data_IF_539102906395
#
_entry.id   IF_539102906395
#
_cell.length_a   1.000
_cell.length_b   1.000
_cell.length_c   1.000
_cell.angle_alpha   90.00
_cell.angle_beta   90.00
_cell.angle_gamma   90.00
#
_symmetry.space_group_name_H-M   'P 1'
#
loop_
_entity.id
_entity.type
_entity.pdbx_description
1 polymer ?
#
# COMPACT_ATOMS: atom_id res chain seq x y z
N UNK A 1 12.14 -0.93 -5.52
CA UNK A 1 10.17 -2.18 -5.20
C UNK A 1 10.77 -3.31 -4.60
N UNK A 2 12.10 -4.01 -3.87
CA UNK A 2 12.42 -4.85 -3.23
C UNK A 2 12.39 -4.56 -1.61
N UNK A 3 12.40 -3.14 -1.46
CA UNK A 3 12.66 -2.67 0.04
C UNK A 3 10.64 -2.49 0.17
N UNK A 4 10.22 -2.02 -0.72
CA UNK A 4 8.62 -1.51 -0.88
C UNK A 4 8.26 -3.03 -0.38
N UNK A 5 8.19 -4.20 -1.28
CA UNK A 5 7.53 -5.64 -0.96
C UNK A 5 8.47 -5.74 0.40
N UNK A 6 9.38 -5.66 0.99
CA UNK A 6 9.86 -6.18 2.15
C UNK A 6 8.79 -5.82 3.50
N UNK A 7 8.62 -3.92 3.23
CA UNK A 7 8.19 -2.92 4.30
C UNK A 7 6.88 -3.92 4.45
N UNK A 8 6.02 -3.97 3.67
CA UNK A 8 4.64 -4.53 3.48
C UNK A 8 4.05 -5.86 3.76
N UNK A 9 5.28 -6.84 3.36
CA UNK A 9 5.06 -8.18 3.63
C UNK A 9 5.35 -8.39 4.96
N UNK A 10 6.25 -7.65 5.64
CA UNK A 10 6.74 -7.77 6.97
C UNK A 10 5.95 -6.64 7.87
N UNK A 11 5.09 -5.89 7.39
CA UNK A 11 4.45 -4.81 8.31
C UNK A 11 4.84 -4.11 8.76
N UNK A 12 5.95 -3.28 8.32
CA UNK A 12 6.92 -2.93 9.42
C UNK A 12 7.03 -1.17 9.14
N UNK A 13 6.33 -0.55 9.76
CA UNK A 13 6.71 1.06 9.44
C UNK A 13 7.96 1.86 9.07
N UNK A 14 8.37 1.20 10.57
CA UNK A 14 10.09 1.47 10.57
C UNK A 14 10.60 1.39 9.11
N UNK A 15 10.43 0.54 8.24
CA UNK A 15 11.13 -0.06 7.43
C UNK A 15 10.88 0.83 6.03
N UNK A 16 9.82 1.03 6.32
CA UNK A 16 8.76 1.45 5.42
C UNK A 16 9.30 3.12 5.01
N UNK A 17 9.33 3.68 6.39
CA UNK A 17 9.68 4.99 6.26
C UNK A 17 11.12 5.07 6.20
N UNK A 18 11.99 4.22 6.35
CA UNK A 18 13.40 4.31 6.39
C UNK A 18 13.61 4.23 4.02
N UNK A 19 12.40 3.42 3.53
CA UNK A 19 13.06 3.81 2.51
C UNK A 19 12.90 5.14 1.78
N UNK A 20 12.47 6.54 2.37
CA UNK A 20 12.33 7.64 2.36
C UNK A 20 13.38 8.42 3.13
N UNK A 21 14.05 9.82 2.35
CA UNK A 21 14.63 10.66 2.80
C UNK A 21 13.32 11.07 3.85
N UNK A 22 14.08 11.81 5.20
CA UNK A 22 13.50 12.40 6.12
C UNK A 22 11.94 13.29 5.83
N UNK A 23 12.38 14.09 4.90
CA UNK A 23 11.31 15.01 4.18
C UNK A 23 10.43 14.21 2.62
N UNK A 24 10.43 13.25 3.18
CA UNK A 24 10.05 12.63 1.94
C UNK A 24 8.51 12.16 1.71
N UNK A 25 8.42 12.21 0.17
CA UNK A 25 6.74 12.03 0.25
C UNK A 25 6.62 10.78 -0.52
N UNK A 26 4.83 10.44 0.50
CA UNK A 26 4.34 9.32 0.08
C UNK A 26 2.58 10.00 -0.61
N UNK A 27 2.43 9.32 -2.01
CA UNK A 27 1.35 10.09 -2.50
C UNK A 27 0.52 8.60 -2.53
N UNK A 28 -0.43 8.34 -1.24
CA UNK A 28 -0.99 6.96 -1.40
C UNK A 28 -2.52 6.91 -2.17
N UNK A 29 -2.98 8.26 -2.63
CA UNK A 29 -3.92 8.59 -3.62
C UNK A 29 -3.33 9.86 -4.49
N UNK A 30 -4.11 10.33 -5.38
CA UNK A 30 -4.08 11.63 -6.24
C UNK A 30 -4.23 12.62 -5.32
N UNK A 31 -5.07 12.59 -4.42
CA UNK A 31 -5.81 13.39 -3.37
C UNK A 31 -4.90 13.57 -1.62
N UNK A 32 -4.21 12.34 -1.91
CA UNK A 32 -3.40 12.06 -0.42
C UNK A 32 -2.17 12.10 -0.28
N UNK A 33 -1.48 12.68 0.52
CA UNK A 33 -0.35 13.03 0.63
C UNK A 33 0.20 12.94 2.07
N UNK A 34 1.21 11.90 2.53
CA UNK A 34 2.27 11.60 4.16
C UNK A 34 3.17 12.71 3.19
N UNK A 35 3.90 12.83 4.44
CA UNK A 35 5.16 13.79 4.48
C UNK A 35 6.24 13.41 5.84
N UNK A 36 7.02 13.09 5.87
CA UNK A 36 8.22 13.18 6.65
C UNK A 36 7.50 11.78 7.49
N UNK A 37 8.98 11.23 7.97
CA UNK A 37 9.47 9.81 8.81
C UNK A 37 8.01 9.56 9.67
N UNK A 38 7.60 10.75 10.06
CA UNK A 38 6.73 10.46 11.45
C UNK A 38 5.07 10.13 10.45
N UNK A 39 4.58 10.40 10.01
CA UNK A 39 3.88 10.79 8.89
C UNK A 39 3.65 9.58 7.99
N UNK A 40 4.78 8.85 7.48
CA UNK A 40 5.20 7.75 6.60
C UNK A 40 4.78 6.72 7.75
N UNK A 41 5.32 6.50 9.09
CA UNK A 41 4.92 5.34 9.51
C UNK A 41 4.04 5.62 10.36
N UNK A 42 3.22 6.58 10.43
CA UNK A 42 1.81 6.23 11.19
C UNK A 42 1.02 5.92 10.20
N UNK A 43 1.33 6.17 9.16
CA UNK A 43 -0.02 5.66 7.78
C UNK A 43 0.28 3.85 7.82
N UNK A 44 1.29 3.47 7.89
CA UNK A 44 2.23 2.57 7.36
C UNK A 44 1.27 1.25 8.68
N UNK A 45 1.00 1.52 9.39
CA UNK A 45 0.49 1.21 11.04
C UNK A 45 -0.70 0.08 10.18
N UNK A 46 -1.68 0.93 9.46
CA UNK A 46 -2.76 0.56 9.34
C UNK A 46 -2.32 -1.14 8.32
N UNK A 47 -0.99 -0.98 7.89
CA UNK A 47 -0.99 -2.71 7.26
C UNK A 47 -0.78 -3.48 8.41
N UNK A 48 -0.59 -3.32 9.35
CA UNK A 48 -0.45 -4.57 10.80
C UNK A 48 -1.72 -5.06 10.98
N UNK A 49 -3.11 -4.19 10.66
CA UNK A 49 -4.54 -4.75 10.40
C UNK A 49 -4.70 -5.94 8.81
N UNK A 50 -3.24 -6.16 8.42
CA UNK A 50 -3.28 -6.99 7.11
C UNK A 50 -2.81 -8.11 8.05
N UNK A 51 -3.35 -9.43 7.18
CA UNK A 51 -2.66 -10.60 7.19
C UNK A 51 -1.67 -11.68 6.42
N UNK A 52 -1.04 -12.07 6.08
CA UNK A 52 -0.86 -13.22 4.94
C UNK A 52 -0.44 -12.65 3.76
N UNK A 53 0.47 -11.03 3.98
CA UNK A 53 0.48 -10.17 3.11
C UNK A 53 1.27 -10.81 1.77
N UNK A 54 0.90 -10.87 0.21
CA UNK A 54 1.91 -11.01 -0.52
C UNK A 54 2.27 -9.96 -1.37
N UNK A 55 3.46 -9.43 -1.96
CA UNK A 55 3.27 -8.43 -2.85
C UNK A 55 3.98 -8.97 -4.35
N UNK A 56 3.69 -8.18 -5.50
CA UNK A 56 4.21 -9.22 -6.54
C UNK A 56 4.57 -7.84 -7.46
N UNK A 57 5.79 -7.31 -8.28
CA UNK A 57 5.62 -6.37 -8.93
C UNK A 57 6.61 -6.86 -10.03
N UNK A 58 6.23 -5.59 -11.08
CA UNK A 58 7.14 -5.61 -12.69
C UNK A 58 7.72 -4.47 -12.68
N UNK A 59 8.95 -4.29 -13.02
CA UNK A 59 9.73 -2.64 -13.24
C UNK A 59 9.12 -2.29 -14.38
N UNK A 60 8.23 -1.61 -14.92
CA UNK A 60 7.94 -1.23 -16.31
C UNK A 60 8.93 -0.01 -16.83
N UNK A 61 9.55 0.50 -16.15
CA UNK A 61 10.56 1.69 -16.62
C UNK A 61 11.14 1.92 -15.48
N UNK A 62 12.65 2.00 -15.99
CA UNK A 62 13.50 2.99 -14.82
C UNK A 62 14.53 3.22 -15.48
N UNK A 63 14.97 5.28 -14.92
CA UNK A 63 16.14 5.73 -15.16
C UNK A 63 16.69 5.46 -13.93
N UNK A 64 17.54 6.91 -13.75
CA UNK A 64 18.71 7.02 -12.98
C UNK A 64 18.35 7.61 -11.84
N UNK A 65 17.32 8.20 -11.93
CA UNK A 65 16.58 8.52 -10.31
C UNK A 65 14.95 8.49 -10.44
N UNK A 66 14.79 7.58 -10.93
CA UNK A 66 12.89 7.36 -11.36
C UNK A 66 12.80 6.04 -11.73
N UNK A 67 11.86 5.39 -11.51
CA UNK A 67 11.56 4.16 -11.89
C UNK A 67 9.66 4.36 -11.89
N UNK A 68 9.54 3.24 -12.56
CA UNK A 68 7.78 2.97 -12.66
C UNK A 68 7.68 1.24 -12.51
N UNK A 69 7.09 1.00 -11.61
CA UNK A 69 6.76 -0.60 -11.45
C UNK A 69 4.90 -1.09 -11.27
N UNK A 70 4.56 -1.95 -12.04
CA UNK A 70 3.26 -2.36 -11.67
C UNK A 70 3.51 -3.36 -10.24
N UNK A 71 2.25 -3.50 -9.67
CA UNK A 71 2.39 -3.96 -8.64
C UNK A 71 1.00 -4.66 -8.41
N UNK A 72 1.41 -5.33 -7.23
CA UNK A 72 -0.40 -6.63 -6.92
C UNK A 72 0.12 -6.83 -5.79
N UNK A 73 -0.72 -6.32 -4.48
CA UNK A 73 -0.68 -6.78 -3.30
C UNK A 73 -2.16 -7.91 -2.64
N UNK A 74 -1.52 -9.05 -2.34
CA UNK A 74 -3.17 -9.57 -2.09
C UNK A 74 -3.01 -9.85 0.21
N UNK A 75 -4.03 -9.28 0.96
CA UNK A 75 -3.67 -10.01 2.29
C UNK A 75 -5.19 -10.61 2.53
N UNK A 76 -5.16 -11.03 3.61
CA UNK A 76 -6.53 -11.32 4.75
C UNK A 76 -6.48 -9.81 5.11
N UNK A 77 -8.09 -10.18 5.33
CA UNK A 77 -8.36 -8.53 6.01
C UNK A 77 -8.64 -9.16 7.37
N UNK A 78 -7.95 -8.53 8.69
CA UNK A 78 -7.92 -8.69 10.04
C UNK A 78 -9.22 -8.84 11.22
N UNK A 79 -9.67 -7.68 10.32
CA UNK A 79 -10.70 -6.72 11.18
C UNK A 79 -12.23 -6.61 10.43
N UNK A 80 -13.11 -6.70 10.90
CA UNK A 80 -14.46 -5.98 10.65
C UNK A 80 -13.92 -4.17 9.89
N UNK A 81 -13.47 -3.81 10.92
CA UNK A 81 -13.45 -2.45 11.03
C UNK A 81 -12.57 -1.43 10.01
N UNK A 82 -11.53 -2.46 9.30
CA UNK A 82 -10.45 -2.59 8.35
C UNK A 82 -11.08 -2.70 7.06
N UNK A 83 -12.44 -3.39 6.98
CA UNK A 83 -13.45 -3.70 6.03
C UNK A 83 -13.75 -2.59 5.47
N UNK A 84 -14.87 -2.06 6.70
CA UNK A 84 -15.41 -0.76 6.49
C UNK A 84 -14.58 0.36 5.50
N UNK A 85 -13.33 0.67 6.86
CA UNK A 85 -12.45 1.38 6.24
C UNK A 85 -12.58 1.44 4.90
N UNK A 86 -11.81 0.14 4.07
CA UNK A 86 -11.86 0.14 2.86
C UNK A 86 -12.73 0.45 1.66
N UNK A 87 -13.83 0.00 2.26
CA UNK A 87 -15.63 -0.19 1.49
C UNK A 87 -15.84 1.58 1.65
N UNK A 88 -15.75 2.29 2.39
CA UNK A 88 -15.68 3.61 2.51
C UNK A 88 -15.11 4.72 1.38
N UNK A 89 -13.61 4.15 1.28
CA UNK A 89 -12.64 4.71 0.83
C UNK A 89 -13.26 4.93 -0.91
N UNK A 90 -13.15 3.30 -1.13
CA UNK A 90 -13.34 2.56 -2.65
C UNK A 90 -14.94 2.89 -3.10
N UNK A 91 -16.02 3.44 -2.19
CA UNK A 91 -17.15 3.34 -2.55
C UNK A 91 -18.01 2.09 -2.94
N UNK A 92 -17.58 0.81 -2.50
CA UNK A 92 -17.93 -0.32 -2.97
C UNK A 92 -18.78 -0.50 -1.49
N UNK A 93 -20.08 -1.46 -2.07
CA UNK A 93 -21.40 -1.95 -1.35
C UNK A 93 -20.46 -2.71 -0.27
N UNK A 94 -21.06 -3.06 0.69
CA UNK A 94 -20.64 -3.59 1.90
C UNK A 94 -22.34 -4.76 1.84
N UNK A 95 -23.67 -4.76 0.78
CA UNK A 95 -24.24 -5.08 0.85
C UNK A 95 -24.80 -6.59 0.54
N UNK A 96 -24.02 -7.42 0.30
CA UNK A 96 -23.83 -8.94 -0.04
C UNK A 96 -23.09 -9.72 1.02
N UNK A 97 -22.68 -8.81 2.04
CA UNK A 97 -22.02 -9.47 3.23
C UNK A 97 -22.76 -9.18 4.18
N UNK A 98 -23.00 -10.37 5.34
CA UNK A 98 -24.19 -10.58 6.13
C UNK A 98 -23.18 -10.61 7.24
N UNK A 99 -23.42 -10.28 8.70
CA UNK A 99 -22.82 -9.79 9.89
C UNK A 99 -22.17 -11.65 10.35
N UNK A 100 -21.38 -12.23 10.58
CA UNK A 100 -20.53 -13.05 11.01
C UNK A 100 -20.07 -13.84 9.70
N UNK A 101 -20.15 -13.66 8.21
CA UNK A 101 -19.36 -14.10 7.14
C UNK A 101 -18.26 -13.87 7.43
N UNK A 102 -17.35 -14.49 6.87
CA UNK A 102 -15.56 -14.88 6.94
C UNK A 102 -15.42 -13.75 5.93
N UNK A 103 -14.34 -12.72 6.35
CA UNK A 103 -13.34 -11.97 6.56
C UNK A 103 -13.13 -11.92 4.71
N UNK A 104 -12.94 -11.02 3.85
CA UNK A 104 -12.53 -11.57 2.38
C UNK A 104 -10.68 -11.43 2.41
N UNK A 105 -10.45 -12.19 1.44
CA UNK A 105 -9.00 -12.06 0.93
C UNK A 105 -9.19 -10.40 0.06
N UNK A 106 -8.36 -9.77 0.47
CA UNK A 106 -8.17 -8.64 -0.58
C UNK A 106 -6.77 -8.74 -1.97
N UNK A 107 -7.26 -7.79 -2.90
CA UNK A 107 -6.52 -7.76 -4.16
C UNK A 107 -5.99 -6.44 -4.28
N UNK A 108 -5.22 -5.65 -4.25
CA UNK A 108 -4.94 -4.63 -4.65
C UNK A 108 -3.95 -4.44 -5.92
N UNK A 109 -4.51 -3.77 -7.04
CA UNK A 109 -3.28 -3.74 -8.47
C UNK A 109 -3.07 -2.36 -8.69
N UNK A 110 -1.91 -1.98 -8.86
CA UNK A 110 -1.98 -0.57 -9.19
C UNK A 110 -0.46 -0.17 -9.38
N UNK A 111 0.13 0.93 -10.03
CA UNK A 111 1.69 1.22 -10.50
C UNK A 111 2.00 2.18 -9.44
N UNK A 112 3.48 2.24 -9.17
CA UNK A 112 3.82 2.85 -8.32
C UNK A 112 4.84 3.44 -9.47
N UNK A 113 5.08 5.35 -9.21
CA UNK A 113 5.87 5.82 -9.20
C UNK A 113 6.91 6.55 -8.40
N UNK A 114 8.38 6.07 -8.41
CA UNK A 114 9.33 6.55 -7.26
C UNK A 114 10.34 7.73 -8.16
N UNK A 115 10.35 8.56 -7.49
CA UNK A 115 12.12 9.48 -7.84
C UNK A 115 12.68 8.96 -6.79
N UNK A 116 13.77 9.55 -6.97
CA UNK A 116 15.25 9.06 -6.26
C UNK A 116 16.26 10.11 -6.00
N UNK A 117 16.94 10.43 -4.45
CA UNK A 117 17.93 11.17 -4.71
C UNK A 117 18.89 10.45 -3.66
N UNK A 118 20.14 10.30 -4.05
CA UNK A 118 21.02 8.87 -4.09
C UNK A 118 20.16 7.51 -3.88
N UNK A 119 20.05 7.04 -2.52
CA UNK A 119 19.87 5.25 -2.04
C UNK A 119 18.25 5.60 -1.41
N UNK A 120 17.82 6.79 -1.30
CA UNK A 120 16.41 7.07 -0.60
C UNK A 120 15.53 8.18 -1.40
N UNK A 121 14.09 7.48 -1.49
CA UNK A 121 13.10 8.00 -2.28
C UNK A 121 12.93 9.24 -2.07
N UNK A 122 12.53 10.50 -2.41
CA UNK A 122 11.93 11.85 -2.10
C UNK A 122 10.58 11.73 -2.31
N UNK A 123 10.17 10.98 -3.23
CA UNK A 123 8.76 11.21 -3.77
C UNK A 123 8.31 9.76 -4.43
N UNK A 124 7.52 9.26 -3.57
CA UNK A 124 6.49 8.14 -4.64
C UNK A 124 5.04 8.49 -4.45
N UNK A 125 4.42 8.21 -5.78
CA UNK A 125 2.95 8.05 -5.98
C UNK A 125 2.85 6.65 -6.32
N UNK A 126 1.41 6.22 -5.76
CA UNK A 126 0.88 5.22 -5.89
C UNK A 126 -0.79 5.26 -6.84
N UNK A 127 -1.20 4.52 -8.00
CA UNK A 127 -2.44 4.77 -8.63
C UNK A 127 -2.98 3.25 -8.31
N UNK A 128 -4.05 2.85 -7.56
CA UNK A 128 -4.48 1.35 -7.33
C UNK A 128 -5.92 1.92 -7.30
N UNK A 129 -6.33 0.61 -6.96
CA UNK A 129 -8.04 -0.17 -7.34
C UNK A 129 -7.70 -1.77 -6.37
N UNK A 130 -8.92 -1.50 -5.83
CA UNK A 130 -8.80 -2.74 -4.60
C UNK A 130 -10.27 -3.88 -5.03
N UNK A 131 -10.34 -4.94 -5.26
CA UNK A 131 -11.31 -5.73 -5.04
C UNK A 131 -11.27 -6.81 -3.89
N UNK A 132 -12.19 -7.69 -3.32
CA UNK A 132 -12.88 -8.42 -2.38
C UNK A 132 -12.39 -9.93 -3.65
N UNK A 133 -11.04 -10.71 -3.27
CA UNK A 133 -11.05 -11.86 -4.35
C UNK A 133 -12.13 -12.74 -3.98
N UNK A 134 -12.79 -12.99 -5.02
CA UNK A 134 -13.80 -14.35 -5.68
C UNK A 134 -14.01 -15.52 -4.19
N UNK A 135 -14.72 -15.84 -3.64
CA UNK A 135 -14.73 -16.94 -2.75
C UNK A 135 -14.51 -18.14 -3.32
#
# INVERSE_FOLDING_TARGET
MLGYKAAWEQRDPAMFAALFWPDGEYHNTPFQVQRGTAQLAEYWKRVQLQEDVEVTFDVLAAAATSGLAHWRTTYQVASEELFRVWAKSTGTSLVARKPGDPLPRMVLDGVLQATFSGDRCSVARIWWHSLPQPV
#
